data_IF_983872487821
#
_entry.id   IF_983872487821
#
_cell.length_a   1.000
_cell.length_b   1.000
_cell.length_c   1.000
_cell.angle_alpha   90.00
_cell.angle_beta   90.00
_cell.angle_gamma   90.00
#
_symmetry.space_group_name_H-M   'P 1'
#
loop_
_entity.id
_entity.type
_entity.pdbx_description
1 polymer ?
#
# COMPACT_ATOMS: atom_id res chain seq x y z
N UNK A 1 -0.38 -24.91 -13.60
CA UNK A 1 0.43 -23.63 -14.49
C UNK A 1 1.51 -22.88 -13.61
N UNK A 2 2.51 -23.22 -14.38
CA UNK A 2 3.65 -22.00 -13.55
C UNK A 2 3.38 -21.00 -13.51
N UNK A 3 3.65 -20.24 -12.61
CA UNK A 3 3.17 -18.20 -12.33
C UNK A 3 4.92 -18.09 -13.23
N UNK A 4 4.44 -17.65 -14.99
CA UNK A 4 5.75 -17.27 -15.59
C UNK A 4 6.43 -16.01 -15.02
N UNK A 5 5.87 -15.38 -14.34
CA UNK A 5 6.37 -14.22 -13.76
C UNK A 5 7.03 -14.16 -11.91
N UNK A 6 7.57 -15.37 -11.88
CA UNK A 6 7.54 -15.73 -10.50
C UNK A 6 8.81 -17.03 -10.30
N UNK A 7 9.31 -16.51 -9.21
CA UNK A 7 10.88 -17.52 -8.56
C UNK A 7 10.48 -17.56 -7.46
N UNK A 8 11.48 -18.85 -6.50
CA UNK A 8 11.22 -18.91 -5.60
C UNK A 8 12.42 -19.93 -5.38
N UNK A 9 13.40 -19.23 -4.10
CA UNK A 9 14.80 -20.19 -3.83
C UNK A 9 14.57 -20.27 -2.24
N UNK A 10 14.30 -21.44 -1.88
CA UNK A 10 14.27 -21.65 -0.19
C UNK A 10 12.94 -20.82 0.40
N UNK A 11 13.34 -19.84 1.55
CA UNK A 11 11.87 -19.09 2.38
C UNK A 11 11.56 -17.98 1.47
N UNK A 12 12.82 -17.32 0.22
CA UNK A 12 12.55 -16.35 -0.30
C UNK A 12 11.92 -16.50 -1.89
N UNK A 13 10.42 -15.75 -1.99
CA UNK A 13 9.42 -15.84 -3.63
C UNK A 13 9.72 -14.44 -3.82
N UNK A 14 9.88 -14.50 -5.17
CA UNK A 14 9.78 -13.03 -5.66
C UNK A 14 8.97 -13.31 -6.67
N UNK A 15 8.42 -12.12 -7.62
CA UNK A 15 7.41 -12.42 -8.55
C UNK A 15 7.64 -10.62 -8.99
N UNK A 16 7.43 -10.74 -10.26
CA UNK A 16 7.22 -9.26 -11.34
C UNK A 16 6.17 -8.81 -10.97
N UNK A 17 6.40 -7.45 -10.39
CA UNK A 17 5.07 -6.29 -10.40
C UNK A 17 4.53 -5.88 -11.28
N UNK A 18 5.68 -5.11 -11.94
CA UNK A 18 5.53 -4.34 -13.58
C UNK A 18 6.28 -4.16 -14.02
N UNK A 19 6.31 -3.82 -15.51
CA UNK A 19 6.78 -3.33 -16.43
C UNK A 19 6.02 -2.64 -17.30
N UNK A 20 7.11 -1.05 -17.12
CA UNK A 20 6.15 -0.38 -17.94
C UNK A 20 7.60 0.38 -18.63
N UNK A 21 7.11 1.12 -20.19
CA UNK A 21 7.78 1.98 -20.99
C UNK A 21 7.87 3.32 -19.95
N UNK A 22 8.90 4.03 -20.03
CA UNK A 22 8.80 5.30 -19.74
C UNK A 22 9.91 6.51 -20.60
N UNK A 23 10.02 7.47 -20.47
CA UNK A 23 10.87 8.40 -20.92
C UNK A 23 11.12 8.67 -19.70
N UNK A 24 13.00 9.51 -19.91
CA UNK A 24 13.46 9.87 -18.60
C UNK A 24 14.02 11.13 -18.86
N UNK A 25 14.27 12.26 -18.06
CA UNK A 25 14.47 13.58 -18.21
C UNK A 25 15.36 14.10 -19.25
N UNK A 26 15.89 13.22 -20.41
CA UNK A 26 16.79 13.33 -21.01
C UNK A 26 16.39 12.96 -22.66
N UNK A 27 14.80 12.71 -22.77
CA UNK A 27 14.25 12.19 -23.64
C UNK A 27 14.80 10.77 -24.34
N UNK A 28 15.10 9.86 -23.38
CA UNK A 28 15.70 8.72 -23.51
C UNK A 28 14.58 7.35 -23.15
N UNK A 29 14.42 6.46 -24.13
CA UNK A 29 13.00 5.46 -23.77
C UNK A 29 13.89 4.42 -22.21
N UNK A 30 12.89 4.45 -21.41
CA UNK A 30 13.82 3.57 -20.43
C UNK A 30 12.57 2.33 -19.86
N UNK A 31 13.10 0.99 -19.39
CA UNK A 31 11.82 0.27 -18.88
C UNK A 31 11.97 0.78 -17.66
N UNK A 32 11.14 0.71 -16.84
CA UNK A 32 9.81 0.46 -14.97
C UNK A 32 10.04 -0.22 -14.77
N UNK A 33 10.79 -1.36 -13.87
CA UNK A 33 10.69 -2.82 -13.51
C UNK A 33 10.58 -2.43 -12.02
N UNK A 34 9.44 -3.19 -11.51
CA UNK A 34 8.85 -3.37 -10.00
C UNK A 34 9.09 -4.76 -9.58
N UNK A 35 10.05 -5.51 -8.80
CA UNK A 35 9.83 -6.96 -8.42
C UNK A 35 9.66 -7.23 -7.16
N UNK A 36 8.73 -7.81 -6.67
CA UNK A 36 8.19 -8.04 -5.22
C UNK A 36 9.15 -9.01 -4.86
N UNK A 37 9.81 -9.06 -3.27
CA UNK A 37 10.51 -9.91 -2.70
C UNK A 37 9.91 -10.16 -1.53
N UNK A 38 9.16 -11.48 -0.94
CA UNK A 38 8.77 -12.02 0.60
C UNK A 38 9.41 -12.81 1.00
N UNK A 39 9.98 -12.51 2.07
CA UNK A 39 10.74 -13.84 3.08
C UNK A 39 9.96 -14.54 3.92
N UNK A 40 9.29 -15.81 3.53
CA UNK A 40 8.44 -16.48 4.02
C UNK A 40 9.02 -17.31 5.37
N UNK A 41 10.29 -17.29 5.93
CA UNK A 41 11.10 -17.97 7.08
C UNK A 41 10.32 -16.99 8.06
N UNK A 42 10.63 -17.26 9.30
CA UNK A 42 10.68 -17.23 10.21
C UNK A 42 12.02 -16.16 11.52
N UNK A 43 12.73 -16.18 10.32
CA UNK A 43 14.51 -15.61 10.40
C UNK A 43 14.89 -14.83 9.44
N UNK A 44 14.98 -13.45 9.66
CA UNK A 44 15.67 -12.34 8.65
C UNK A 44 16.52 -12.56 7.92
N UNK A 45 17.03 -12.41 6.46
CA UNK A 45 17.78 -12.51 5.59
C UNK A 45 18.25 -11.69 5.43
N UNK A 46 19.93 -11.32 5.38
CA UNK A 46 20.58 -10.42 5.00
C UNK A 46 21.35 -10.49 4.32
N UNK A 47 22.42 -9.61 3.25
CA UNK A 47 23.36 -9.68 2.36
C UNK A 47 22.67 -9.53 1.36
N UNK A 48 21.48 -9.20 0.96
CA UNK A 48 20.38 -9.34 -0.33
C UNK A 48 21.01 -8.05 -1.47
N UNK A 49 21.09 -8.63 -2.55
CA UNK A 49 21.71 -8.34 -3.91
C UNK A 49 20.95 -8.46 -4.98
N UNK A 50 20.17 -6.90 -5.75
CA UNK A 50 19.41 -7.84 -6.37
C UNK A 50 19.60 -6.51 -8.00
N UNK A 51 19.90 -7.31 -8.97
CA UNK A 51 20.30 -6.46 -10.07
C UNK A 51 19.46 -6.69 -11.26
N UNK A 52 19.20 -5.80 -12.46
CA UNK A 52 18.96 -5.88 -13.63
C UNK A 52 19.76 -6.58 -14.55
N UNK A 53 20.04 -7.60 -15.60
CA UNK A 53 21.30 -7.84 -16.38
C UNK A 53 20.49 -7.90 -18.02
N UNK A 54 21.20 -6.69 -18.73
CA UNK A 54 20.98 -7.01 -20.22
C UNK A 54 21.95 -7.75 -20.62
N UNK A 55 21.08 -9.09 -22.14
CA UNK A 55 22.20 -9.74 -22.88
C UNK A 55 23.31 -9.14 -22.93
N UNK A 56 23.46 -7.60 -22.92
CA UNK A 56 24.55 -7.26 -23.90
C UNK A 56 25.67 -6.67 -22.47
N UNK A 57 25.21 -7.85 -21.39
CA UNK A 57 26.08 -8.25 -19.55
C UNK A 57 26.38 -6.70 -18.78
N UNK A 58 25.31 -5.37 -19.12
CA UNK A 58 25.13 -3.93 -18.19
C UNK A 58 24.04 -4.75 -17.24
N UNK A 59 24.94 -4.41 -16.18
CA UNK A 59 24.15 -4.66 -14.88
C UNK A 59 23.64 -3.51 -14.53
N UNK A 60 22.09 -3.34 -14.17
CA UNK A 60 21.21 -1.89 -13.23
C UNK A 60 21.22 -2.05 -11.94
N UNK A 61 21.97 -1.79 -10.85
CA UNK A 61 21.57 -1.22 -10.02
C UNK A 61 19.49 -0.99 -9.56
N UNK A 62 19.16 -1.75 -8.25
CA UNK A 62 18.12 -0.75 -7.92
C UNK A 62 17.76 0.56 -7.61
N UNK A 63 17.03 1.15 -7.84
CA UNK A 63 16.93 2.65 -7.33
C UNK A 63 16.36 2.79 -5.86
N UNK A 64 15.52 1.92 -5.62
CA UNK A 64 15.14 1.66 -4.74
C UNK A 64 15.39 -0.17 -3.88
N UNK A 65 16.22 -0.10 -2.95
CA UNK A 65 17.34 -1.68 -2.92
C UNK A 65 17.25 -1.63 -1.04
N UNK A 66 16.71 -2.76 -0.54
CA UNK A 66 17.26 -3.19 0.68
C UNK A 66 18.08 -4.33 0.73
N UNK A 67 18.95 -4.39 1.87
CA UNK A 67 19.89 -4.92 1.98
C UNK A 67 20.01 -6.26 3.16
N UNK A 68 18.72 -6.26 4.10
CA UNK A 68 17.89 -6.85 4.50
C UNK A 68 16.12 -6.98 4.95
N UNK A 69 15.84 -8.24 4.82
CA UNK A 69 14.18 -8.39 4.64
C UNK A 69 14.22 -9.25 6.10
N UNK A 70 13.34 -8.77 6.98
CA UNK A 70 12.62 -9.47 8.66
C UNK A 70 11.57 -10.82 7.75
N UNK A 71 11.81 -11.14 9.01
CA UNK A 71 10.39 -12.59 8.63
C UNK A 71 9.08 -12.00 8.38
N UNK A 72 8.49 -12.73 7.99
CA UNK A 72 7.18 -12.47 7.19
C UNK A 72 6.84 -11.02 6.00
N UNK A 73 8.01 -10.57 5.85
CA UNK A 73 8.13 -9.22 5.16
C UNK A 73 7.88 -9.70 3.83
N UNK A 74 6.89 -8.57 3.16
CA UNK A 74 7.07 -8.27 1.12
C UNK A 74 7.78 -7.14 0.81
N UNK A 75 8.85 -6.54 0.56
CA UNK A 75 9.54 -5.54 -0.01
C UNK A 75 9.59 -5.62 -1.64
N UNK A 76 9.95 -4.13 -2.60
CA UNK A 76 9.95 -4.07 -3.60
C UNK A 76 11.34 -3.80 -3.82
N UNK A 77 11.70 -3.78 -5.38
CA UNK A 77 13.14 -3.43 -5.61
C UNK A 77 12.76 -2.95 -7.04
N UNK A 78 12.94 -1.46 -7.46
CA UNK A 78 12.25 -0.65 -8.32
C UNK A 78 13.84 -0.12 -9.30
N UNK A 79 13.80 -0.69 -10.90
CA UNK A 79 14.76 -0.28 -11.53
C UNK A 79 14.44 0.82 -12.81
N UNK A 80 14.98 1.42 -13.08
CA UNK A 80 15.13 1.86 -14.40
C UNK A 80 16.28 1.16 -14.99
N UNK A 81 16.22 0.98 -16.56
CA UNK A 81 17.31 0.93 -17.24
C UNK A 81 16.83 1.34 -18.79
N UNK A 82 18.24 1.68 -19.22
CA UNK A 82 17.58 2.14 -20.50
C UNK A 82 18.41 1.14 -21.58
N UNK A 83 16.88 0.26 -21.96
CA UNK A 83 17.21 -0.82 -22.92
C UNK A 83 16.38 -0.49 -24.05
N UNK A 84 17.38 0.10 -24.73
CA UNK A 84 16.96 -0.02 -26.37
C UNK A 84 16.43 -1.31 -27.84
N UNK A 85 16.98 -2.28 -27.24
CA UNK A 85 16.86 -3.73 -27.86
C UNK A 85 17.36 -4.88 -26.80
N UNK A 86 17.33 -6.05 -27.15
CA UNK A 86 17.74 -7.71 -26.70
C UNK A 86 16.63 -7.68 -25.43
N UNK A 87 17.53 -8.71 -24.99
CA UNK A 87 16.94 -9.15 -23.89
C UNK A 87 17.24 -8.96 -22.21
N UNK A 88 16.58 -8.91 -20.97
CA UNK A 88 16.69 -8.64 -19.82
C UNK A 88 16.39 -9.72 -18.73
N UNK A 89 17.21 -9.80 -17.72
CA UNK A 89 17.23 -11.07 -16.31
C UNK A 89 17.13 -10.10 -15.17
N UNK A 90 15.96 -10.62 -14.62
CA UNK A 90 16.42 -9.82 -13.07
C UNK A 90 16.96 -11.21 -12.18
N UNK A 91 18.26 -10.56 -11.50
CA UNK A 91 18.74 -11.53 -10.68
C UNK A 91 18.91 -11.15 -9.16
N UNK A 92 18.46 -12.10 -8.46
CA UNK A 92 18.58 -11.89 -7.05
C UNK A 92 19.66 -12.83 -6.25
N UNK A 93 20.43 -11.90 -5.27
CA UNK A 93 21.03 -13.14 -4.25
C UNK A 93 20.65 -12.63 -3.08
N UNK A 94 20.36 -13.34 -2.33
CA UNK A 94 20.03 -13.43 -0.34
C UNK A 94 20.03 -14.55 0.13
N UNK A 95 20.96 -14.26 1.54
CA UNK A 95 20.58 -15.96 1.85
C UNK A 95 21.21 -16.84 1.48
N UNK A 96 22.27 -16.70 0.78
CA UNK A 96 23.04 -17.86 -0.03
C UNK A 96 22.20 -19.05 -1.48
N UNK A 97 21.15 -18.17 -1.07
CA UNK A 97 20.34 -18.76 -2.59
C UNK A 97 19.97 -17.34 -3.84
N UNK A 98 20.07 -17.65 -5.14
CA UNK A 98 20.51 -17.13 -6.03
C UNK A 98 19.16 -17.11 -6.99
N UNK A 99 17.99 -16.24 -7.20
CA UNK A 99 16.82 -16.22 -7.79
C UNK A 99 17.27 -15.47 -9.17
N UNK A 100 16.50 -15.79 -10.30
CA UNK A 100 17.01 -15.81 -11.74
C UNK A 100 15.01 -15.29 -11.79
N UNK A 101 14.73 -14.43 -12.64
CA UNK A 101 13.47 -13.86 -13.19
C UNK A 101 13.88 -13.68 -14.93
N UNK A 102 12.89 -13.94 -15.99
CA UNK A 102 13.42 -13.71 -17.31
C UNK A 102 13.86 -15.09 -17.92
N UNK A 103 14.84 -15.17 -19.35
CA UNK A 103 14.95 -13.61 -20.04
C UNK A 103 13.02 -13.09 -20.47
N UNK A 104 13.10 -11.36 -20.57
CA UNK A 104 12.43 -10.59 -20.98
C UNK A 104 12.66 -9.79 -21.79
N UNK A 105 11.94 -9.39 -23.16
CA UNK A 105 12.30 -8.58 -24.20
C UNK A 105 12.63 -6.98 -23.77
N UNK A 106 13.33 -6.25 -24.39
CA UNK A 106 13.11 -4.68 -23.86
C UNK A 106 11.66 -4.35 -24.01
N UNK A 107 11.14 -4.52 -25.26
CA UNK A 107 10.23 -3.80 -25.06
C UNK A 107 8.70 -4.69 -24.06
N UNK A 108 9.19 -5.75 -23.24
CA UNK A 108 8.04 -6.35 -22.46
C UNK A 108 7.30 -5.27 -21.69
N UNK A 109 6.00 -5.07 -21.42
CA UNK A 109 5.30 -4.57 -20.61
C UNK A 109 4.33 -5.78 -19.81
N UNK A 110 4.42 -5.53 -18.63
CA UNK A 110 3.54 -6.53 -17.20
C UNK A 110 2.72 -5.51 -16.59
N UNK A 111 1.63 -6.02 -15.87
CA UNK A 111 1.04 -5.41 -14.68
C UNK A 111 0.46 -6.41 -14.24
N UNK A 112 0.83 -7.03 -12.76
CA UNK A 112 0.46 -8.09 -12.14
C UNK A 112 -1.18 -7.36 -11.60
N UNK A 113 -2.16 -8.39 -11.60
CA UNK A 113 -3.47 -7.70 -11.68
C UNK A 113 -3.25 -7.49 -9.83
N UNK A 114 -3.64 -6.09 -9.50
CA UNK A 114 -3.75 -5.95 -8.15
C UNK A 114 -4.62 -6.38 -7.13
N UNK A 115 -4.40 -7.61 -6.84
CA UNK A 115 -5.24 -8.36 -5.37
C UNK A 115 -4.17 -8.75 -4.76
N UNK A 116 -4.22 -8.93 -3.25
CA UNK A 116 -3.36 -9.66 -2.54
C UNK A 116 -3.58 -11.00 -2.35
N UNK A 117 -2.17 -11.05 -3.20
CA UNK A 117 -2.17 -12.70 -3.03
C UNK A 117 -1.61 -13.07 -1.61
N UNK A 118 -2.94 -14.10 -1.14
CA UNK A 118 -2.68 -14.57 -0.18
C UNK A 118 -1.59 -15.42 0.24
N UNK A 119 -0.82 -14.55 1.14
CA UNK A 119 0.68 -15.30 0.90
C UNK A 119 0.32 -16.60 2.23
N UNK A 120 1.77 -17.73 1.60
CA UNK A 120 0.95 -18.78 2.28
C UNK A 120 1.32 -19.02 3.74
N UNK A 121 0.52 -17.96 4.77
CA UNK A 121 1.39 -17.49 5.61
C UNK A 121 0.73 -18.95 6.56
N UNK A 122 0.57 -19.75 7.58
CA UNK A 122 0.12 -20.46 8.24
C UNK A 122 -0.85 -20.41 8.23
N UNK A 123 -2.23 -20.60 8.29
CA UNK A 123 -3.29 -19.53 8.41
C UNK A 123 -4.41 -19.93 6.70
N UNK A 124 -3.71 -19.46 6.22
CA UNK A 124 -4.05 -18.92 4.39
C UNK A 124 -5.39 -20.06 4.46
N UNK A 125 -5.38 -21.57 4.59
CA UNK A 125 -6.18 -22.38 4.43
C UNK A 125 -7.38 -22.91 5.15
N UNK A 126 -7.40 -22.05 6.40
CA UNK A 126 -8.25 -21.78 7.17
C UNK A 126 -9.59 -20.30 7.13
N UNK A 127 -9.02 -19.77 5.96
CA UNK A 127 -9.57 -18.71 5.66
C UNK A 127 -9.70 -18.04 4.63
N UNK A 128 -9.43 -19.25 3.26
CA UNK A 128 -9.83 -19.14 1.92
C UNK A 128 -11.49 -20.21 1.90
N UNK A 129 -11.94 -21.74 2.95
CA UNK A 129 -12.56 -22.12 2.80
C UNK A 129 -14.22 -21.01 3.25
N UNK A 130 -13.63 -20.27 4.34
CA UNK A 130 -15.26 -19.39 4.88
C UNK A 130 -15.64 -18.37 4.05
N UNK A 131 -14.38 -17.66 3.26
CA UNK A 131 -14.81 -16.43 2.15
C UNK A 131 -14.98 -15.90 1.53
N UNK A 132 -15.22 -17.43 0.76
CA UNK A 132 -14.77 -17.99 -1.11
C UNK A 132 -15.13 -16.93 -2.11
N UNK A 133 -16.31 -15.93 -1.99
CA UNK A 133 -15.94 -14.89 -2.61
C UNK A 133 -15.98 -12.98 -2.58
N UNK A 134 -15.18 -12.72 -1.38
CA UNK A 134 -15.50 -11.28 -1.26
C UNK A 134 -14.17 -10.85 -0.87
N UNK A 135 -12.86 -11.72 -0.78
CA UNK A 135 -11.64 -11.26 -0.31
C UNK A 135 -10.63 -10.75 -1.62
N UNK A 136 -10.82 -11.16 -2.87
CA UNK A 136 -10.30 -10.32 -3.62
C UNK A 136 -10.18 -8.88 -4.38
N UNK A 137 -11.70 -8.39 -3.59
CA UNK A 137 -12.05 -7.42 -3.98
C UNK A 137 -11.71 -6.11 -2.25
N UNK A 138 -11.48 -6.97 -1.62
CA UNK A 138 -11.02 -6.76 -0.08
C UNK A 138 -9.60 -6.06 -0.40
N UNK A 139 -9.66 -4.39 -0.46
CA UNK A 139 -8.51 -3.15 -0.67
C UNK A 139 -8.48 -2.70 -1.81
N UNK A 140 -9.08 -3.35 -2.87
CA UNK A 140 -9.68 -2.49 -4.37
C UNK A 140 -9.80 -1.29 -4.54
N UNK A 141 -11.02 -0.71 -3.31
CA UNK A 141 -11.92 0.47 -3.29
C UNK A 141 -10.57 0.78 -2.78
N UNK A 142 -10.01 2.29 -3.56
CA UNK A 142 -9.24 3.09 -2.22
C UNK A 142 -10.32 4.27 -1.42
N UNK A 143 -9.61 3.96 -0.34
CA UNK A 143 -10.36 4.73 0.84
C UNK A 143 -11.14 6.15 0.52
N UNK A 144 -12.20 6.23 -0.04
CA UNK A 144 -13.18 7.73 -0.03
C UNK A 144 -12.09 8.59 -0.19
N UNK A 145 -12.42 9.69 -0.80
CA UNK A 145 -11.72 10.81 -0.72
C UNK A 145 -12.49 11.37 -0.05
N UNK A 146 -11.49 12.51 0.87
CA UNK A 146 -11.79 13.23 1.62
C UNK A 146 -13.15 13.99 1.72
N UNK A 147 -14.27 13.28 2.99
CA UNK A 147 -15.49 14.02 2.77
C UNK A 147 -15.56 14.83 3.46
N UNK A 148 -16.47 15.93 2.67
CA UNK A 148 -16.00 17.50 3.09
C UNK A 148 -17.33 17.51 4.07
N UNK A 149 -16.88 18.06 4.96
CA UNK A 149 -18.13 18.14 6.56
C UNK A 149 -19.31 18.90 6.24
N UNK A 150 -19.15 19.76 5.24
CA UNK A 150 -19.81 21.15 4.78
C UNK A 150 -20.73 20.38 3.95
N UNK A 151 -20.51 19.32 3.24
CA UNK A 151 -21.74 18.37 2.10
C UNK A 151 -22.83 17.88 3.17
N UNK A 152 -22.65 17.10 4.63
CA UNK A 152 -23.28 16.64 5.37
C UNK A 152 -24.51 17.24 6.25
N UNK A 153 -25.64 16.72 5.25
CA UNK A 153 -26.98 17.21 5.85
C UNK A 153 -27.63 16.35 6.84
N UNK A 154 -27.33 16.83 8.05
CA UNK A 154 -28.09 15.82 9.58
C UNK A 154 -29.43 16.23 9.69
N UNK A 155 -30.47 15.17 9.06
CA UNK A 155 -31.88 15.37 9.40
C UNK A 155 -32.15 14.87 10.72
N UNK A 156 -32.81 15.39 11.34
CA UNK A 156 -32.91 15.18 12.99
C UNK A 156 -34.46 14.48 13.20
N UNK A 157 -35.06 13.60 13.80
CA UNK A 157 -36.45 12.91 14.24
C UNK A 157 -36.53 13.34 15.53
N UNK A 158 -38.14 13.50 15.55
CA UNK A 158 -38.68 14.00 17.41
C UNK A 158 -39.76 13.23 17.10
N UNK A 159 -39.76 12.04 18.06
CA UNK A 159 -40.97 11.91 18.56
C UNK A 159 -41.40 12.36 19.52
N UNK A 160 -42.84 12.43 20.03
CA UNK A 160 -43.45 12.99 20.96
C UNK A 160 -44.49 11.89 21.57
N UNK A 161 -44.76 11.58 22.57
CA UNK A 161 -45.86 10.23 22.92
C UNK A 161 -47.10 11.21 23.05
N UNK A 162 -47.92 10.68 22.44
CA UNK A 162 -49.31 11.18 22.71
C UNK A 162 -50.36 10.33 24.12
N UNK A 163 -51.30 10.64 24.34
CA UNK A 163 -52.15 10.12 25.36
C UNK A 163 -52.91 8.87 24.75
N UNK A 164 -52.54 7.76 25.61
CA UNK A 164 -53.51 6.62 24.40
C UNK A 164 -52.07 5.68 24.38
N UNK A 165 -50.38 6.12 24.43
CA UNK A 165 -49.34 5.15 24.61
C UNK A 165 -49.07 4.88 22.55
N UNK A 166 -49.31 5.88 22.08
CA UNK A 166 -48.63 5.92 20.62
C UNK A 166 -47.64 6.82 20.49
N UNK A 167 -46.59 6.50 19.82
CA UNK A 167 -45.23 7.57 19.54
C UNK A 167 -45.96 8.12 17.75
N UNK A 168 -46.09 9.89 17.87
CA UNK A 168 -46.02 10.15 16.68
C UNK A 168 -44.54 10.63 16.76
N UNK A 169 -43.74 10.29 15.11
CA UNK A 169 -42.20 10.76 14.97
C UNK A 169 -42.68 11.88 13.55
N UNK A 170 -42.19 12.75 13.79
CA UNK A 170 -42.54 14.47 12.99
C UNK A 170 -40.80 14.49 12.76
N UNK A 171 -40.85 15.22 11.47
CA UNK A 171 -39.54 15.18 10.87
C UNK A 171 -39.06 16.86 11.40
N UNK A 172 -38.05 16.79 11.51
CA UNK A 172 -37.70 18.07 12.22
C UNK A 172 -36.83 19.21 10.77
N UNK A 173 -37.62 20.35 10.86
CA UNK A 173 -36.76 20.98 9.52
C UNK A 173 -35.32 21.62 9.92
N UNK A 174 -34.60 21.45 9.03
CA UNK A 174 -33.45 21.54 9.53
C UNK A 174 -33.04 22.98 9.83
N UNK A 175 -33.10 23.52 10.91
CA UNK A 175 -32.78 25.09 11.48
C UNK A 175 -31.41 24.53 11.90
N UNK A 176 -30.19 25.83 11.38
CA UNK A 176 -28.96 26.17 11.35
C UNK A 176 -28.37 25.76 12.98
N UNK A 177 -27.55 25.42 13.15
CA UNK A 177 -26.42 24.66 14.08
C UNK A 177 -26.74 26.03 15.17
N UNK A 178 -27.45 25.60 16.51
CA UNK A 178 -27.12 26.30 17.73
C UNK A 178 -25.99 25.99 18.00
N UNK A 179 -25.47 27.47 18.57
CA UNK A 179 -24.11 27.79 19.32
C UNK A 179 -23.46 26.69 20.66
N UNK A 180 -24.33 26.35 21.22
CA UNK A 180 -24.09 25.23 22.11
C UNK A 180 -23.86 24.09 22.03
N UNK A 181 -23.67 23.40 20.31
CA UNK A 181 -22.91 22.22 20.20
C UNK A 181 -21.56 22.21 19.20
N UNK A 182 -21.05 23.17 19.60
CA UNK A 182 -19.29 23.16 19.11
C UNK A 182 -18.62 22.69 19.54
N UNK A 183 -17.63 21.89 19.03
CA UNK A 183 -16.76 20.88 19.39
C UNK A 183 -15.94 21.77 20.74
N UNK A 184 -15.98 20.97 21.62
CA UNK A 184 -15.42 21.77 22.94
C UNK A 184 -13.67 21.57 22.66
N UNK A 185 -13.35 22.71 23.39
CA UNK A 185 -11.89 23.06 22.47
C UNK A 185 -11.09 22.65 23.99
N UNK A 186 -10.20 21.41 23.69
CA UNK A 186 -9.18 20.98 24.46
C UNK A 186 -8.20 22.03 25.35
N UNK A 187 -8.18 21.46 26.80
CA UNK A 187 -7.53 22.30 28.00
C UNK A 187 -6.04 23.12 27.32
N UNK A 188 -5.41 21.93 26.40
CA UNK A 188 -4.00 22.74 26.16
C UNK A 188 -3.53 23.53 24.84
N UNK A 189 -5.11 24.28 24.34
CA UNK A 189 -5.18 24.96 23.54
C UNK A 189 -5.32 26.50 24.23
N UNK A 190 -5.52 26.73 25.64
CA UNK A 190 -5.77 27.69 26.42
C UNK A 190 -4.11 28.17 26.97
N UNK A 191 -3.44 28.62 26.01
CA UNK A 191 -2.05 29.13 26.40
C UNK A 191 -2.41 30.99 27.12
N UNK A 192 -2.73 31.46 28.23
CA UNK A 192 -1.95 32.74 28.21
C UNK A 192 -0.82 32.97 28.97
N UNK A 193 -0.08 33.52 28.14
CA UNK A 193 1.11 34.23 29.06
C UNK A 193 1.11 34.69 30.52
N UNK A 194 1.41 34.06 31.76
CA UNK A 194 1.74 35.10 32.98
C UNK A 194 3.07 36.55 32.69
N UNK A 195 2.28 37.36 32.92
CA UNK A 195 3.29 38.27 32.91
C UNK A 195 2.73 38.90 34.69
N UNK A 196 4.03 38.92 34.82
CA UNK A 196 4.66 39.33 36.61
C UNK A 196 4.84 40.58 36.78
N UNK A 197 4.13 40.79 37.97
CA UNK A 197 3.91 42.42 38.52
C UNK A 197 4.58 42.16 39.56
N UNK A 198 5.50 43.25 40.10
CA UNK A 198 6.01 43.59 41.15
C UNK A 198 5.49 44.25 42.29
N UNK A 199 6.69 43.74 43.49
CA UNK A 199 6.24 44.31 45.17
C UNK A 199 6.25 45.51 45.39
N UNK A 200 5.23 45.65 46.14
CA UNK A 200 5.44 47.33 46.61
C UNK A 200 6.08 47.00 48.04
N UNK A 201 6.42 48.25 48.82
CA UNK A 201 7.52 48.16 49.64
C UNK A 201 7.06 47.82 51.22
#
# INVERSE_FOLDING_TARGET
MSDDHSARAGSLNTSLQSVSMEIDDDDEDIIMVVVELTNESAIPVGGLSAALVSDKGQRFDPIDGISSIGPGLTRQFKFEASLDSGEWTFEFNGGGHNISLGPYAADFEFQADMGRKMGNAIGSSLFSGAFDNHLDDFGSTEERGIIDAESIAMTSYFGENTEGGSTKVVLGESSNVDEEDRPRTPPWQSEKPTVTEPTPP
#
